data_IF_472125300923
#
_entry.id   IF_472125300923
#
_cell.length_a   1.000
_cell.length_b   1.000
_cell.length_c   1.000
_cell.angle_alpha   90.00
_cell.angle_beta   90.00
_cell.angle_gamma   90.00
#
_symmetry.space_group_name_H-M   'P 1'
#
loop_
_entity.id
_entity.type
_entity.pdbx_description
1 polymer ?
#
# COMPACT_ATOMS: atom_id res chain seq x y z
N UNK A 1 10.92 19.08 -17.89
CA UNK A 1 10.98 18.71 -16.36
C UNK A 1 9.88 18.98 -15.59
N UNK A 2 9.50 17.53 -15.27
CA UNK A 2 8.27 16.82 -14.43
C UNK A 2 9.08 16.83 -13.31
N UNK A 3 7.84 18.10 -12.33
CA UNK A 3 8.47 17.91 -10.62
C UNK A 3 8.10 16.91 -9.78
N UNK A 4 9.17 16.24 -9.56
CA UNK A 4 9.17 15.07 -8.67
C UNK A 4 8.27 15.14 -7.68
N UNK A 5 7.00 14.85 -7.55
CA UNK A 5 6.20 15.05 -6.38
C UNK A 5 6.55 14.51 -5.06
N UNK A 6 6.88 15.43 -4.02
CA UNK A 6 7.53 14.75 -2.74
C UNK A 6 6.62 14.12 -1.62
N UNK A 7 5.84 13.09 -2.12
CA UNK A 7 4.68 12.39 -1.48
C UNK A 7 3.66 11.59 -2.74
N UNK A 8 3.20 10.69 -2.28
CA UNK A 8 2.32 10.20 -3.20
C UNK A 8 1.34 11.57 -3.94
N UNK A 9 0.86 10.93 -5.38
CA UNK A 9 0.43 11.79 -6.27
C UNK A 9 -1.14 11.63 -5.67
N UNK A 10 -1.39 13.60 -5.40
CA UNK A 10 -2.71 13.67 -4.88
C UNK A 10 -4.08 12.94 -5.47
N UNK A 11 -3.48 12.78 -6.83
CA UNK A 11 -4.55 11.92 -7.47
C UNK A 11 -4.74 10.52 -7.59
N UNK A 12 -3.51 10.17 -6.92
CA UNK A 12 -3.02 8.52 -6.78
C UNK A 12 -3.80 8.85 -4.76
N UNK A 13 -3.82 9.47 -4.64
CA UNK A 13 -3.95 9.79 -2.74
C UNK A 13 -5.20 9.42 -3.13
N UNK A 14 -6.24 10.24 -3.72
CA UNK A 14 -7.82 10.16 -4.01
C UNK A 14 -8.72 9.15 -4.17
N UNK A 15 -7.91 8.61 -5.56
CA UNK A 15 -8.29 7.37 -5.89
C UNK A 15 -8.08 6.25 -4.88
N UNK A 16 -7.52 6.01 -4.34
CA UNK A 16 -7.30 5.40 -3.49
C UNK A 16 -8.05 5.42 -2.23
N UNK A 17 -8.41 6.18 -1.74
CA UNK A 17 -9.45 7.03 -0.63
C UNK A 17 -10.52 6.92 -1.01
N UNK A 18 -10.86 6.74 -1.95
CA UNK A 18 -12.60 6.41 -2.63
C UNK A 18 -12.54 4.88 -2.62
N UNK A 19 -11.79 4.12 -3.25
CA UNK A 19 -11.26 2.79 -2.90
C UNK A 19 -11.79 1.88 -1.60
N UNK A 20 -10.80 2.60 -0.50
CA UNK A 20 -11.40 2.21 0.38
C UNK A 20 -12.49 2.75 1.51
N UNK A 21 -13.19 3.77 1.03
CA UNK A 21 -14.50 3.96 1.77
C UNK A 21 -15.40 3.23 0.70
N UNK A 22 -15.52 2.74 -0.26
CA UNK A 22 -15.95 1.70 -0.95
C UNK A 22 -16.03 -0.01 -0.05
N UNK A 23 -15.19 0.04 0.76
CA UNK A 23 -14.71 -0.79 1.39
C UNK A 23 -15.37 -1.11 2.63
N UNK A 24 -15.43 0.33 3.30
CA UNK A 24 -16.09 0.75 4.49
C UNK A 24 -14.90 0.90 5.25
N UNK A 25 -13.88 0.76 4.61
CA UNK A 25 -12.61 1.53 5.23
C UNK A 25 -12.05 2.80 5.58
N UNK A 26 -11.56 3.22 6.99
CA UNK A 26 -10.79 4.63 6.99
C UNK A 26 -9.57 4.97 6.21
N UNK A 27 -9.91 6.20 6.06
CA UNK A 27 -8.65 6.65 4.61
C UNK A 27 -7.21 6.90 5.71
N UNK A 28 -6.95 6.21 6.39
CA UNK A 28 -5.01 6.00 6.89
C UNK A 28 -3.74 5.96 6.19
N UNK A 29 -2.92 6.53 6.28
CA UNK A 29 -1.65 7.14 5.45
C UNK A 29 -1.48 5.92 5.37
N UNK A 30 -1.20 4.98 6.40
CA UNK A 30 -0.59 4.26 5.72
C UNK A 30 -1.19 2.82 4.65
N UNK A 31 -2.35 2.66 5.30
CA UNK A 31 -3.68 1.93 4.11
C UNK A 31 -3.12 2.46 2.01
N UNK A 32 -3.16 3.81 2.74
CA UNK A 32 -3.22 4.32 1.14
C UNK A 32 -1.62 4.07 0.59
N UNK A 33 -0.29 4.36 1.48
CA UNK A 33 0.98 4.15 0.80
C UNK A 33 1.32 2.69 0.39
N UNK A 34 0.09 1.41 1.61
CA UNK A 34 0.47 -0.08 0.80
C UNK A 34 -0.49 0.23 -0.26
N UNK A 35 -1.34 0.65 -0.81
CA UNK A 35 -2.08 0.04 -2.02
C UNK A 35 -1.25 1.33 -3.17
N UNK A 36 -0.72 2.37 -2.82
CA UNK A 36 -0.32 3.36 -3.88
C UNK A 36 1.08 2.15 -4.52
N UNK A 37 2.11 1.99 -3.57
CA UNK A 37 3.17 0.68 -4.06
C UNK A 37 2.96 -0.66 -4.43
N UNK A 38 1.54 -0.92 -4.46
CA UNK A 38 0.91 -2.03 -4.88
C UNK A 38 0.12 -1.58 -6.50
N UNK A 39 -0.14 -0.68 -6.63
CA UNK A 39 -0.72 0.04 -7.93
C UNK A 39 0.19 -0.59 -9.40
N UNK A 40 1.45 -0.09 -9.43
CA UNK A 40 2.05 -0.40 -10.70
C UNK A 40 1.99 -2.36 -10.65
N UNK A 41 1.83 -2.86 -9.85
CA UNK A 41 2.52 -3.86 -9.82
C UNK A 41 1.78 -4.89 -10.01
N UNK A 42 2.59 -5.89 -11.37
CA UNK A 42 1.56 -6.82 -12.01
C UNK A 42 2.34 -7.80 -12.01
N UNK A 43 1.69 -8.46 -10.26
CA UNK A 43 1.81 -9.63 -9.82
C UNK A 43 1.76 -9.90 -8.58
N UNK A 44 2.23 -10.62 -7.79
CA UNK A 44 1.99 -10.55 -6.15
C UNK A 44 3.46 -10.37 -5.21
N UNK A 45 3.23 -9.51 -4.69
CA UNK A 45 4.60 -9.55 -3.46
C UNK A 45 4.34 -10.11 -2.15
N UNK A 46 4.96 -10.42 -1.41
CA UNK A 46 5.60 -10.69 -0.07
C UNK A 46 5.33 -9.30 0.82
N UNK A 47 4.55 -9.59 2.29
CA UNK A 47 5.05 -8.40 2.95
C UNK A 47 6.20 -7.68 3.49
N UNK A 48 7.22 -8.18 2.92
CA UNK A 48 8.47 -7.98 3.20
C UNK A 48 8.86 -7.02 1.69
N UNK A 49 8.65 -7.42 0.96
CA UNK A 49 8.75 -6.67 -0.22
C UNK A 49 7.92 -5.63 -0.08
N UNK A 50 6.63 -5.72 0.00
CA UNK A 50 5.82 -3.90 -0.13
C UNK A 50 6.36 -3.43 1.32
N UNK A 51 7.00 -3.76 2.37
CA UNK A 51 7.73 -3.18 3.12
C UNK A 51 8.96 -2.06 2.78
N UNK A 52 9.80 -3.31 1.63
CA UNK A 52 11.15 -2.80 0.99
C UNK A 52 10.34 -1.26 0.46
N UNK A 53 9.25 -2.10 -1.39
CA UNK A 53 8.98 -1.24 -1.72
C UNK A 53 8.48 0.38 -1.07
N UNK A 54 8.04 0.47 0.02
CA UNK A 54 7.47 1.47 0.74
C UNK A 54 8.57 2.22 0.99
N UNK A 55 9.87 1.84 1.60
CA UNK A 55 11.50 2.58 2.26
C UNK A 55 11.63 2.89 1.23
N UNK A 56 12.02 2.24 0.19
CA UNK A 56 12.76 3.12 -1.22
C UNK A 56 11.92 3.73 -1.78
N UNK A 57 10.76 3.82 -2.09
CA UNK A 57 9.90 4.42 -2.60
C UNK A 57 9.43 5.97 -2.01
N UNK A 58 9.67 6.01 -0.91
CA UNK A 58 8.73 7.51 -0.07
C UNK A 58 9.83 7.95 0.73
N UNK A 59 9.46 9.42 -0.04
CA UNK A 59 10.73 10.26 0.58
C UNK A 59 10.77 10.59 1.71
N UNK A 60 12.17 11.53 2.37
CA UNK A 60 12.96 11.43 3.75
C UNK A 60 11.75 12.05 4.68
N UNK A 61 10.93 12.94 4.11
CA UNK A 61 10.14 13.26 4.60
C UNK A 61 8.74 12.48 5.33
N UNK A 62 8.39 11.39 4.82
CA UNK A 62 7.44 10.88 4.86
C UNK A 62 7.63 9.30 4.92
N UNK A 63 7.67 9.33 6.73
CA UNK A 63 7.93 7.87 7.82
C UNK A 63 7.08 6.44 6.80
N UNK A 64 7.94 6.21 6.50
CA UNK A 64 6.90 4.33 6.21
C UNK A 64 6.35 4.07 7.17
N UNK A 65 5.54 2.89 7.46
CA UNK A 65 5.31 2.51 8.16
C UNK A 65 6.24 1.29 8.29
N UNK A 66 5.90 0.70 9.95
CA UNK A 66 7.28 -0.66 10.11
C UNK A 66 6.18 -1.57 9.71
N UNK A 67 7.44 -2.47 9.76
CA UNK A 67 6.66 -3.88 9.22
C UNK A 67 5.47 -4.75 9.54
N UNK A 68 5.30 -4.30 11.00
CA UNK A 68 4.15 -4.73 11.59
C UNK A 68 2.87 -4.16 11.35
N UNK A 69 3.11 -2.79 11.08
CA UNK A 69 2.12 -1.73 10.33
C UNK A 69 1.84 -2.20 9.12
N UNK A 70 2.72 -2.80 8.28
CA UNK A 70 2.31 -3.69 6.77
C UNK A 70 1.74 -4.76 6.90
N UNK A 71 2.22 -5.66 8.41
CA UNK A 71 1.63 -6.97 7.74
C UNK A 71 0.25 -7.16 8.76
N UNK A 72 -0.38 -5.90 9.73
CA UNK A 72 -2.25 -5.52 10.20
C UNK A 72 -2.58 -4.65 8.76
N UNK A 73 -2.00 -4.24 7.70
CA UNK A 73 -2.79 -3.32 6.61
C UNK A 73 -3.01 -4.45 5.63
N UNK A 74 -2.03 -5.39 5.24
CA UNK A 74 -2.34 -6.35 4.21
C UNK A 74 -3.46 -7.40 4.59
N UNK A 75 -3.21 -7.48 6.18
CA UNK A 75 -4.25 -8.62 6.18
C UNK A 75 -5.24 -7.73 6.49
N UNK A 76 -5.94 -6.60 7.14
CA UNK A 76 -6.84 -5.81 6.88
C UNK A 76 -7.65 -5.81 5.05
N UNK A 77 -6.36 -5.71 4.85
CA UNK A 77 -7.44 -5.20 3.42
C UNK A 77 -7.18 -6.46 2.25
N UNK A 78 -6.92 -7.32 3.22
CA UNK A 78 -7.43 -9.13 2.55
C UNK A 78 -8.67 -9.48 2.91
N UNK A 79 -8.11 -9.34 4.26
CA UNK A 79 -9.94 -9.56 4.89
C UNK A 79 -11.59 -8.71 4.59
N UNK A 80 -10.68 -7.55 4.35
CA UNK A 80 -12.59 -6.49 3.39
C UNK A 80 -12.09 -7.01 1.99
N UNK A 81 -11.44 -7.93 1.34
CA UNK A 81 -11.53 -7.93 -0.07
C UNK A 81 -11.12 -7.15 -1.02
N UNK A 82 -9.92 -6.29 -0.44
CA UNK A 82 -9.43 -4.82 -0.80
C UNK A 82 -7.81 -5.68 -2.07
N UNK A 83 -7.56 -6.28 -0.94
CA UNK A 83 -6.84 -7.31 -1.92
C UNK A 83 -6.62 -8.83 -1.85
N UNK A 84 -6.19 -9.40 -2.50
CA UNK A 84 -6.40 -10.81 -2.91
C UNK A 84 -4.72 -11.18 -2.23
N UNK A 85 -4.44 -12.51 -1.43
CA UNK A 85 -3.49 -13.02 -1.23
C UNK A 85 -3.42 -14.29 -2.18
N UNK A 86 -2.38 -15.06 -2.00
CA UNK A 86 -2.10 -15.89 -3.00
C UNK A 86 -1.31 -16.62 -1.95
N UNK A 87 -2.15 -17.62 -1.24
CA UNK A 87 -1.24 -18.59 -0.83
C UNK A 87 -0.62 -20.06 -1.37
N UNK A 88 0.76 -20.33 -1.39
CA UNK A 88 1.25 -21.26 -1.90
C UNK A 88 0.99 -22.15 -0.80
N UNK A 89 0.57 -23.30 -1.44
CA UNK A 89 0.93 -25.08 -0.91
C UNK A 89 1.87 -25.15 -1.02
N UNK A 90 3.11 -25.39 -0.47
CA UNK A 90 4.74 -26.03 -0.37
C UNK A 90 5.72 -25.37 0.21
N UNK A 91 6.00 -25.75 1.57
CA UNK A 91 7.42 -26.16 1.64
C UNK A 91 7.35 -27.66 2.68
#
# INVERSE_FOLDING_TARGET
MTSKPSGLDPAVTERIGRLLRAHGLRRMPSRIQVLAVLEPVNGHLSVAEIHQRLTACLSAETQPPDLATVYRTVTTLVDQGVLHALTLDGG
#
